data_IF_028897512885
#
_entry.id   IF_028897512885
#
_cell.length_a   1.000
_cell.length_b   1.000
_cell.length_c   1.000
_cell.angle_alpha   90.00
_cell.angle_beta   90.00
_cell.angle_gamma   90.00
#
_symmetry.space_group_name_H-M   'P 1'
#
loop_
_entity.id
_entity.type
_entity.pdbx_description
1 polymer ?
#
# COMPACT_ATOMS: atom_id res chain seq x y z
N UNK A 1 -80.14 10.19 -0.45
CA UNK A 1 -78.65 10.24 -1.27
C UNK A 1 -77.68 9.73 -0.49
N UNK A 2 -77.19 8.61 0.31
CA UNK A 2 -76.08 8.81 1.43
C UNK A 2 -75.02 7.77 1.16
N UNK A 3 -74.92 7.20 -0.32
CA UNK A 3 -73.55 6.09 -0.27
C UNK A 3 -72.68 7.00 -0.91
N UNK A 4 -72.79 7.86 -1.38
CA UNK A 4 -71.51 8.78 -1.94
C UNK A 4 -70.40 9.62 -0.54
N UNK A 5 -71.14 9.83 0.66
CA UNK A 5 -70.13 10.24 1.53
C UNK A 5 -69.70 9.50 2.07
N UNK A 6 -69.95 8.07 2.69
CA UNK A 6 -69.28 6.93 3.39
C UNK A 6 -68.08 6.20 2.73
N UNK A 7 -68.22 6.14 1.32
CA UNK A 7 -67.01 5.86 0.24
C UNK A 7 -65.68 6.82 -0.14
N UNK A 8 -66.23 8.19 0.22
CA UNK A 8 -65.20 9.67 0.54
C UNK A 8 -64.94 8.99 1.55
N UNK A 9 -65.29 9.23 2.54
CA UNK A 9 -64.27 8.71 3.91
C UNK A 9 -63.58 7.49 4.32
N UNK A 10 -63.72 6.71 3.87
CA UNK A 10 -63.08 5.70 3.81
C UNK A 10 -61.85 5.41 2.66
N UNK A 11 -62.10 6.12 0.91
CA UNK A 11 -60.56 6.58 0.70
C UNK A 11 -59.62 7.60 1.32
N UNK A 12 -60.53 8.58 2.04
CA UNK A 12 -59.54 9.64 2.66
C UNK A 12 -58.87 8.73 3.59
N UNK A 13 -59.38 7.80 4.00
CA UNK A 13 -58.82 7.41 5.01
C UNK A 13 -57.75 6.19 4.14
N UNK A 14 -58.15 5.60 3.96
CA UNK A 14 -57.60 4.88 3.12
C UNK A 14 -55.67 5.32 2.49
N UNK A 15 -55.90 6.78 1.78
CA UNK A 15 -54.78 7.69 1.76
C UNK A 15 -53.95 7.93 2.51
N UNK A 16 -55.07 8.27 4.10
CA UNK A 16 -53.77 8.92 4.69
C UNK A 16 -52.99 7.82 5.70
N UNK A 17 -53.57 6.80 5.71
CA UNK A 17 -52.59 5.01 5.60
C UNK A 17 -51.60 5.09 4.96
N UNK A 18 -51.63 5.26 3.69
CA UNK A 18 -50.80 5.03 2.71
C UNK A 18 -50.01 5.99 2.71
N UNK A 19 -49.65 7.51 2.78
CA UNK A 19 -49.18 8.12 2.98
C UNK A 19 -48.31 7.93 4.66
N UNK A 20 -49.08 7.84 5.56
CA UNK A 20 -48.17 6.99 6.98
C UNK A 20 -47.42 5.95 6.36
N UNK A 21 -47.73 4.86 5.78
CA UNK A 21 -46.41 3.62 5.57
C UNK A 21 -45.58 4.29 4.60
N UNK A 22 -45.54 5.28 3.76
CA UNK A 22 -44.99 6.09 2.85
C UNK A 22 -43.78 6.48 3.63
N UNK A 23 -44.11 7.69 4.53
CA UNK A 23 -43.25 8.41 5.42
C UNK A 23 -42.69 7.27 6.14
N UNK A 24 -43.06 6.80 6.99
CA UNK A 24 -42.35 5.68 7.72
C UNK A 24 -41.36 5.18 6.90
N UNK A 25 -42.06 4.18 5.59
CA UNK A 25 -40.78 3.59 4.94
C UNK A 25 -39.63 5.45 4.58
N UNK A 26 -40.09 6.20 4.16
CA UNK A 26 -38.89 6.99 3.83
C UNK A 26 -37.97 7.26 5.26
N UNK A 27 -38.80 7.22 6.27
CA UNK A 27 -37.88 7.80 7.36
C UNK A 27 -37.08 6.71 8.16
N UNK A 28 -37.76 5.70 8.01
CA UNK A 28 -36.92 3.87 8.32
C UNK A 28 -35.52 3.97 7.46
N UNK A 29 -35.81 4.15 6.10
CA UNK A 29 -35.27 4.26 4.98
C UNK A 29 -33.89 5.10 5.03
N UNK A 30 -34.33 6.51 5.50
CA UNK A 30 -32.93 7.54 5.55
C UNK A 30 -32.19 7.61 6.80
N UNK A 31 -33.02 6.67 7.87
CA UNK A 31 -32.32 6.33 8.97
C UNK A 31 -31.59 4.99 9.13
N UNK A 32 -31.56 3.94 8.14
CA UNK A 32 -30.84 2.92 7.70
C UNK A 32 -29.97 3.75 7.10
N UNK A 33 -30.29 4.67 5.45
CA UNK A 33 -29.06 4.73 4.91
C UNK A 33 -28.23 5.87 5.45
N UNK A 34 -28.51 6.37 6.99
CA UNK A 34 -27.28 7.41 7.64
C UNK A 34 -26.38 6.60 8.43
N UNK A 35 -26.58 5.28 8.79
CA UNK A 35 -26.03 4.31 9.94
C UNK A 35 -25.25 3.45 8.77
N UNK A 36 -25.38 3.43 7.46
CA UNK A 36 -24.49 2.74 6.51
C UNK A 36 -23.55 3.42 6.09
N UNK A 37 -23.04 4.37 5.89
CA UNK A 37 -22.18 5.70 5.13
C UNK A 37 -21.00 5.95 6.44
N UNK A 38 -21.23 5.45 7.30
CA UNK A 38 -20.28 6.12 8.44
C UNK A 38 -19.05 4.97 9.10
N UNK A 39 -18.43 3.86 8.00
CA UNK A 39 -17.00 3.02 8.48
C UNK A 39 -16.30 3.05 6.71
N UNK A 40 -16.37 4.11 6.10
CA UNK A 40 -16.06 4.29 5.10
C UNK A 40 -14.60 5.70 4.76
N UNK A 41 -13.66 5.60 5.83
CA UNK A 41 -12.99 6.76 5.22
C UNK A 41 -11.44 6.26 6.35
N UNK A 42 -11.36 4.58 6.51
CA UNK A 42 -10.33 4.16 7.26
C UNK A 42 -9.30 3.29 6.46
N UNK A 43 -9.31 3.41 5.09
CA UNK A 43 -8.61 2.04 4.77
C UNK A 43 -7.55 3.48 3.57
N UNK A 44 -7.80 4.33 3.73
CA UNK A 44 -6.55 5.56 2.60
C UNK A 44 -5.37 6.17 3.24
N UNK A 45 -5.62 6.15 4.68
CA UNK A 45 -4.34 6.83 5.24
C UNK A 45 -3.43 5.51 5.65
N UNK A 46 -3.96 4.40 5.60
CA UNK A 46 -3.04 2.86 6.12
C UNK A 46 -2.01 2.98 4.53
N UNK A 47 -2.82 3.35 3.18
CA UNK A 47 -1.39 3.28 2.52
C UNK A 47 -0.68 4.08 2.01
N UNK A 48 -1.07 5.77 2.28
CA UNK A 48 -0.20 6.58 1.59
C UNK A 48 0.76 6.73 3.14
N UNK A 49 0.79 6.18 4.64
CA UNK A 49 2.27 5.67 5.38
C UNK A 49 3.16 4.55 4.72
N UNK A 50 2.73 3.72 4.06
CA UNK A 50 3.21 2.27 3.27
C UNK A 50 4.35 3.09 2.27
N UNK A 51 3.00 3.90 1.34
CA UNK A 51 4.39 4.10 0.25
C UNK A 51 5.37 5.47 0.37
N UNK A 52 5.10 5.97 1.56
CA UNK A 52 6.23 6.89 1.99
C UNK A 52 6.96 6.12 2.91
N UNK A 53 6.80 5.07 3.46
CA UNK A 53 7.97 4.21 4.07
C UNK A 53 8.27 3.00 3.20
N UNK A 54 7.84 2.73 2.27
CA UNK A 54 8.29 2.02 0.94
C UNK A 54 9.01 2.58 0.17
N UNK A 55 9.11 4.08 0.00
CA UNK A 55 9.79 4.84 -0.97
C UNK A 55 10.77 5.27 0.23
N UNK A 56 10.80 5.70 1.01
CA UNK A 56 12.05 5.72 1.90
C UNK A 56 12.74 4.82 2.08
N UNK A 57 12.15 3.82 2.31
CA UNK A 57 13.46 2.05 2.37
C UNK A 57 13.82 2.12 1.15
N UNK A 58 13.32 1.95 -0.21
CA UNK A 58 13.41 1.71 -1.42
C UNK A 58 14.75 2.59 -1.95
N UNK A 59 14.57 4.29 -1.41
CA UNK A 59 15.55 5.43 -1.68
C UNK A 59 17.01 5.71 -0.61
N UNK A 60 16.88 4.08 0.30
CA UNK A 60 17.84 4.13 0.97
C UNK A 60 18.45 2.97 1.26
N UNK A 61 17.71 1.74 0.72
CA UNK A 61 18.59 0.53 0.82
C UNK A 61 19.57 0.47 -0.63
N UNK A 62 20.87 0.93 -0.46
CA UNK A 62 21.96 0.76 -1.52
C UNK A 62 21.69 -1.02 -1.57
N UNK A 63 21.58 -2.12 -2.61
CA UNK A 63 22.62 -3.14 -2.84
C UNK A 63 22.64 -3.43 -4.05
N UNK A 64 23.82 -4.50 -3.89
CA UNK A 64 24.62 -5.36 -4.77
C UNK A 64 24.08 -6.85 -4.70
N UNK A 65 23.89 -7.05 -6.52
CA UNK A 65 23.35 -8.32 -6.60
C UNK A 65 23.97 -9.34 -7.92
N UNK A 66 24.40 -10.26 -7.37
CA UNK A 66 25.11 -11.57 -9.06
C UNK A 66 24.14 -11.35 -9.57
N UNK A 67 23.77 -11.35 -11.22
CA UNK A 67 22.86 -11.81 -11.95
C UNK A 67 23.81 -11.62 -13.30
N UNK A 68 23.47 -13.55 -13.40
CA UNK A 68 23.95 -13.69 -14.45
C UNK A 68 25.39 -13.97 -14.33
N UNK A 69 26.48 -14.26 -13.40
CA UNK A 69 27.55 -13.90 -13.23
C UNK A 69 28.05 -12.56 -13.26
N UNK A 70 27.02 -11.52 -13.49
CA UNK A 70 27.32 -9.54 -13.49
C UNK A 70 26.85 -9.34 -12.17
N UNK A 71 28.15 -8.88 -11.78
CA UNK A 71 27.79 -7.95 -10.30
C UNK A 71 27.10 -6.66 -10.59
N UNK A 72 25.70 -6.78 -9.89
CA UNK A 72 24.86 -5.28 -10.34
C UNK A 72 24.94 -4.73 -9.12
N UNK A 73 24.47 -3.49 -8.96
CA UNK A 73 24.20 -2.39 -7.91
C UNK A 73 23.49 -1.49 -7.82
N UNK A 74 22.22 -1.70 -7.19
CA UNK A 74 21.71 -0.62 -6.99
C UNK A 74 21.20 0.27 -6.07
N UNK A 75 21.75 1.47 -6.72
CA UNK A 75 21.85 3.18 -5.71
C UNK A 75 20.94 3.98 -6.27
N UNK A 76 20.15 4.45 -5.39
CA UNK A 76 18.54 5.52 -5.54
C UNK A 76 17.65 4.98 -5.95
N UNK A 77 17.53 3.70 -6.23
CA UNK A 77 16.38 2.73 -7.10
C UNK A 77 16.76 2.23 -8.79
N UNK A 78 18.53 2.75 -8.81
CA UNK A 78 18.55 2.99 -10.27
C UNK A 78 19.65 1.43 -9.99
N UNK A 79 19.50 0.18 -11.22
CA UNK A 79 20.20 -0.82 -10.98
C UNK A 79 21.22 -0.45 -12.39
N UNK A 80 22.31 -0.68 -11.90
CA UNK A 80 24.00 -0.03 -12.82
C UNK A 80 24.78 -1.72 -12.99
N UNK A 81 24.95 -1.97 -13.81
CA UNK A 81 26.29 -2.59 -13.37
C UNK A 81 27.67 -2.56 -13.03
N UNK A 82 28.20 -3.29 -12.38
CA UNK A 82 28.89 -2.75 -11.14
C UNK A 82 30.48 -2.62 -12.45
N UNK A 83 31.05 -1.56 -12.46
CA UNK A 83 31.85 -1.21 -13.09
C UNK A 83 33.62 -1.45 -12.69
N UNK A 84 33.46 -1.13 -11.10
CA UNK A 84 34.95 -1.16 -10.65
C UNK A 84 34.17 -1.63 -9.25
N UNK A 85 35.44 -2.08 -8.32
CA UNK A 85 35.11 -2.72 -6.68
C UNK A 85 34.81 -1.53 -5.85
N UNK A 86 34.03 -1.86 -4.90
CA UNK A 86 33.38 -1.09 -4.06
C UNK A 86 33.36 -1.47 -2.60
N UNK A 87 34.08 -0.01 -1.78
CA UNK A 87 34.09 -0.46 -0.37
C UNK A 87 33.02 0.01 0.44
N UNK A 88 32.64 0.26 1.22
CA UNK A 88 31.78 0.45 1.80
C UNK A 88 32.60 1.01 3.62
N UNK A 89 31.57 1.59 3.99
CA UNK A 89 31.79 2.16 5.49
C UNK A 89 32.48 1.29 6.55
N UNK A 90 31.84 0.40 6.71
CA UNK A 90 31.92 -0.77 7.19
C UNK A 90 33.25 -1.34 6.71
N UNK A 91 34.36 -0.97 5.70
CA UNK A 91 35.36 -1.97 5.47
C UNK A 91 35.34 -2.92 4.60
N UNK A 92 34.16 -3.26 4.37
CA UNK A 92 33.22 -4.36 3.37
C UNK A 92 33.79 -3.74 1.82
N UNK A 93 34.72 -4.49 1.06
CA UNK A 93 34.47 -4.53 -0.01
C UNK A 93 34.06 -5.63 -0.89
N UNK A 94 33.25 -5.20 -1.94
CA UNK A 94 32.79 -5.99 -2.71
C UNK A 94 33.67 -5.93 -4.38
N UNK A 95 33.91 -6.69 -5.01
CA UNK A 95 34.67 -6.90 -6.38
C UNK A 95 33.62 -7.31 -7.63
N UNK A 96 34.38 -6.78 -8.62
CA UNK A 96 33.57 -7.24 -9.95
C UNK A 96 33.18 -8.66 -10.18
N UNK A 97 34.05 -9.59 -9.43
CA UNK A 97 33.96 -10.87 -9.68
C UNK A 97 32.85 -11.57 -8.52
N UNK A 98 32.29 -10.70 -7.66
CA UNK A 98 31.53 -11.21 -7.00
C UNK A 98 32.05 -11.44 -5.32
N UNK A 99 33.17 -11.48 -5.22
CA UNK A 99 34.01 -11.45 -3.86
C UNK A 99 33.72 -10.66 -3.13
N UNK A 100 33.49 -10.53 -1.91
CA UNK A 100 33.02 -9.92 -0.95
C UNK A 100 34.06 -10.11 0.42
N UNK A 101 34.65 -9.06 0.64
CA UNK A 101 36.02 -9.32 1.82
C UNK A 101 35.21 -8.37 2.73
N UNK A 102 35.46 -8.62 3.94
CA UNK A 102 34.18 -8.05 5.39
C UNK A 102 35.36 -7.55 6.23
N UNK A 103 35.49 -6.64 6.99
CA UNK A 103 36.50 -6.02 7.92
C UNK A 103 37.35 -6.83 8.67
N UNK A 104 37.19 -8.36 8.99
CA UNK A 104 37.70 -9.27 9.66
C UNK A 104 38.59 -10.10 9.08
N UNK A 105 38.83 -9.92 7.52
CA UNK A 105 39.47 -10.07 6.53
C UNK A 105 38.83 -11.80 6.02
N UNK A 106 37.34 -12.46 6.41
CA UNK A 106 36.51 -13.11 6.16
C UNK A 106 36.43 -12.36 4.29
N UNK A 107 36.81 -13.75 3.64
CA UNK A 107 35.64 -13.24 1.78
C UNK A 107 34.84 -14.33 1.84
N UNK A 108 34.41 -13.94 1.24
CA UNK A 108 32.77 -14.57 1.10
C UNK A 108 32.82 -14.62 -0.63
N UNK A 109 32.06 -15.68 -1.73
CA UNK A 109 31.94 -15.23 -2.89
C UNK A 109 30.15 -15.25 -2.95
N UNK A 110 30.14 -14.07 -3.87
CA UNK A 110 28.28 -14.25 -3.98
C UNK A 110 28.15 -15.35 -5.44
N UNK A 111 27.09 -15.88 -4.99
CA UNK A 111 26.91 -16.90 -6.35
C UNK A 111 25.90 -16.17 -7.04
N UNK A 112 25.44 -16.64 -8.34
CA UNK A 112 24.33 -16.34 -9.11
C UNK A 112 22.98 -16.34 -8.46
N UNK A 113 21.88 -14.89 -8.48
CA UNK A 113 21.17 -14.75 -7.44
C UNK A 113 21.23 -14.35 -5.96
N UNK A 114 22.48 -14.46 -5.62
CA UNK A 114 22.99 -13.68 -4.50
C UNK A 114 22.54 -11.93 -4.45
N UNK A 115 22.15 -11.75 -3.20
CA UNK A 115 21.98 -9.88 -3.09
C UNK A 115 22.32 -9.88 -1.67
N UNK A 116 23.23 -8.76 -1.13
CA UNK A 116 23.77 -8.26 -0.12
C UNK A 116 23.24 -6.82 -0.21
N UNK A 117 22.27 -6.12 1.00
CA UNK A 117 21.84 -5.01 1.06
C UNK A 117 23.54 -4.47 1.82
N UNK A 118 23.62 -2.95 1.55
CA UNK A 118 24.66 -2.33 1.96
C UNK A 118 24.13 -1.23 2.67
N UNK A 119 23.60 -1.17 3.75
CA UNK A 119 23.42 -0.32 4.69
C UNK A 119 24.22 1.17 4.81
N UNK A 120 25.73 0.50 4.27
CA UNK A 120 26.49 1.35 5.09
C UNK A 120 26.72 2.70 3.40
N UNK A 121 27.35 3.59 3.62
CA UNK A 121 27.46 4.51 2.36
C UNK A 121 28.55 3.64 1.86
N UNK A 122 28.13 3.63 0.60
CA UNK A 122 29.57 3.26 -0.67
C UNK A 122 30.34 4.27 -1.35
N UNK A 123 31.58 3.98 -0.31
CA UNK A 123 32.80 4.70 -1.10
C UNK A 123 33.02 4.22 -2.40
N UNK A 124 33.48 5.23 -3.15
CA UNK A 124 33.89 4.94 -4.80
C UNK A 124 34.82 5.59 -4.90
#
# INVERSE_FOLDING_TARGET
>A
MAKKSETNKNNVTMLILAISLAVGFLGGYFMARTKYKAQLVIVSEMVSQRDTIINSLKAKSNRVMMVNGEMMMEKDGEVRRMEKSISTADETTVDINGSVTKKDGSQTMMKDGDSMMIDSQILQ
#
